data_IF_851394948584
#
_entry.id   IF_851394948584
#
_cell.length_a   1.000
_cell.length_b   1.000
_cell.length_c   1.000
_cell.angle_alpha   90.00
_cell.angle_beta   90.00
_cell.angle_gamma   90.00
#
_symmetry.space_group_name_H-M   'P 1'
#
loop_
_entity.id
_entity.type
_entity.pdbx_description
1 polymer ?
#
# COMPACT_ATOMS: atom_id res chain seq x y z
N UNK A 1 1.14 17.58 7.51
CA UNK A 1 2.63 17.10 6.39
C UNK A 1 3.59 17.64 6.69
N UNK A 2 3.32 18.89 5.89
CA UNK A 2 4.47 20.16 5.80
C UNK A 2 5.46 20.40 7.04
N UNK A 3 4.41 20.72 8.05
CA UNK A 3 5.05 21.31 9.27
C UNK A 3 6.10 19.93 9.70
N UNK A 4 5.21 18.67 10.03
CA UNK A 4 6.33 17.86 10.24
C UNK A 4 7.23 17.67 9.27
N UNK A 5 7.28 17.72 8.12
CA UNK A 5 8.17 16.92 7.00
C UNK A 5 9.65 18.46 7.33
N UNK A 6 8.92 19.90 7.49
CA UNK A 6 9.76 20.44 7.59
C UNK A 6 10.75 20.45 8.94
N UNK A 7 10.32 19.87 10.18
CA UNK A 7 10.77 19.85 11.31
C UNK A 7 11.75 18.93 11.76
N UNK A 8 11.42 17.59 10.88
CA UNK A 8 12.26 16.34 11.31
C UNK A 8 12.97 15.84 10.12
N UNK A 9 11.98 16.32 9.07
CA UNK A 9 12.30 15.29 7.42
C UNK A 9 11.43 14.67 7.20
N UNK A 10 11.17 14.59 5.96
CA UNK A 10 10.43 13.45 5.23
C UNK A 10 10.21 12.13 5.64
N UNK A 11 11.82 11.31 5.84
CA UNK A 11 11.58 10.43 6.08
C UNK A 11 11.20 9.66 7.34
N UNK A 12 10.67 10.46 8.50
CA UNK A 12 9.88 10.13 9.30
C UNK A 12 8.45 9.94 9.54
N UNK A 13 7.87 10.01 8.14
CA UNK A 13 6.41 10.50 7.79
C UNK A 13 6.08 9.72 6.83
N UNK A 14 5.03 8.62 7.13
CA UNK A 14 4.54 7.59 6.99
C UNK A 14 2.60 8.28 6.77
N UNK A 15 2.54 7.93 5.29
CA UNK A 15 0.96 8.11 5.24
C UNK A 15 0.00 7.15 4.86
N UNK A 16 -0.88 6.81 5.93
CA UNK A 16 -1.68 5.65 5.95
C UNK A 16 -2.91 6.25 4.78
N UNK A 17 -3.18 5.42 3.79
CA UNK A 17 -4.29 5.70 2.77
C UNK A 17 -4.88 4.35 2.47
N UNK A 18 -6.08 4.93 3.17
CA UNK A 18 -7.40 4.09 2.69
C UNK A 18 -7.87 4.24 1.68
N UNK A 19 -8.02 3.51 0.38
CA UNK A 19 -7.97 3.46 -0.89
C UNK A 19 -8.82 2.43 -1.22
N UNK A 20 -10.47 3.18 -2.13
CA UNK A 20 -11.31 2.09 -2.56
C UNK A 20 -12.03 2.93 -4.29
N UNK A 21 -12.04 1.78 -4.73
CA UNK A 21 -12.45 1.96 -6.02
C UNK A 21 -13.90 2.81 -5.83
N UNK A 22 -13.80 3.42 -7.12
CA UNK A 22 -14.64 4.48 -7.30
C UNK A 22 -14.54 4.81 -9.12
N UNK A 23 -15.60 4.96 -9.84
CA UNK A 23 -15.85 5.13 -10.79
C UNK A 23 -15.73 6.83 -11.53
N UNK A 24 -16.67 7.43 -10.20
CA UNK A 24 -16.83 8.93 -10.13
C UNK A 24 -15.28 9.69 -10.21
N UNK A 25 -14.25 8.96 -9.30
CA UNK A 25 -13.04 9.77 -9.45
C UNK A 25 -12.58 9.36 -10.66
N UNK A 26 -11.54 10.32 -11.10
CA UNK A 26 -10.72 10.47 -12.47
C UNK A 26 -9.83 9.50 -12.48
N UNK A 27 -8.86 9.37 -11.41
CA UNK A 27 -8.40 7.85 -11.76
C UNK A 27 -9.03 6.44 -11.01
N UNK A 28 -10.54 6.54 -11.15
CA UNK A 28 -11.11 4.95 -10.73
C UNK A 28 -10.87 4.75 -8.73
N UNK A 29 -10.08 5.90 -8.39
CA UNK A 29 -10.03 5.64 -6.71
C UNK A 29 -10.32 6.46 -5.94
N UNK A 30 -10.71 6.66 -4.89
CA UNK A 30 -11.03 7.63 -4.18
C UNK A 30 -10.30 7.55 -2.48
N UNK A 31 -9.94 8.41 -2.09
CA UNK A 31 -9.43 8.45 -0.26
C UNK A 31 -10.92 7.62 0.65
N UNK A 32 -10.56 6.98 1.34
CA UNK A 32 -11.73 7.09 2.34
C UNK A 32 -11.05 7.62 3.75
N UNK A 33 -11.81 7.91 4.61
CA UNK A 33 -11.67 8.02 6.30
C UNK A 33 -12.91 7.11 6.68
N UNK A 34 -12.01 7.74 8.61
CA UNK A 34 -12.61 6.73 9.43
C UNK A 34 -12.08 5.11 9.18
N UNK A 35 -11.38 4.71 9.12
CA UNK A 35 -11.17 3.05 8.57
C UNK A 35 -11.88 2.66 7.46
N UNK A 36 -11.73 3.27 6.21
CA UNK A 36 -12.23 2.73 5.03
C UNK A 36 -13.85 3.24 5.07
N UNK A 37 -14.67 3.95 6.21
CA UNK A 37 -16.15 3.85 6.00
C UNK A 37 -16.56 4.96 5.63
N UNK A 38 -16.12 5.84 5.31
CA UNK A 38 -16.77 7.23 4.75
C UNK A 38 -15.83 7.21 3.66
N UNK A 39 -16.54 7.96 2.25
CA UNK A 39 -15.83 8.00 0.90
C UNK A 39 -15.08 9.49 0.96
N UNK A 40 -14.38 9.97 0.75
CA UNK A 40 -13.89 11.32 0.59
C UNK A 40 -14.36 11.73 -0.87
N UNK A 41 -14.47 12.98 -1.20
CA UNK A 41 -14.60 13.80 -2.44
C UNK A 41 -12.80 13.93 -3.07
N UNK A 42 -12.00 13.57 -2.51
CA UNK A 42 -10.60 13.25 -2.72
C UNK A 42 -10.51 12.48 -4.29
N UNK A 43 -9.94 12.70 -5.04
CA UNK A 43 -9.00 11.62 -6.08
C UNK A 43 -7.83 10.86 -5.33
N UNK A 44 -7.75 9.86 -5.32
CA UNK A 44 -6.88 8.93 -4.73
C UNK A 44 -5.11 9.45 -4.89
N UNK A 45 -5.13 8.76 -6.50
CA UNK A 45 -3.93 9.75 -7.13
C UNK A 45 -3.61 11.11 -7.10
N UNK A 46 -4.48 11.81 -7.48
CA UNK A 46 -3.88 13.55 -6.88
C UNK A 46 -3.57 14.11 -5.45
N UNK A 47 -4.32 13.30 -4.23
CA UNK A 47 -3.90 13.33 -2.88
C UNK A 47 -2.82 12.26 -2.63
N UNK A 48 -2.24 11.97 -3.46
CA UNK A 48 -0.66 11.30 -2.94
C UNK A 48 0.32 11.63 -3.40
N UNK A 49 -0.22 12.71 -4.75
CA UNK A 49 0.84 13.34 -5.60
C UNK A 49 0.93 14.49 -4.94
N UNK A 50 -0.21 15.14 -4.24
CA UNK A 50 -0.24 16.41 -3.01
C UNK A 50 0.76 15.94 -1.87
N UNK A 51 0.52 14.83 -1.28
CA UNK A 51 0.99 14.15 -0.09
C UNK A 51 2.83 14.30 -0.30
N UNK A 52 3.06 13.71 -0.96
CA UNK A 52 4.17 13.95 -1.57
C UNK A 52 5.27 15.18 -1.59
N UNK A 53 4.44 16.20 -2.39
CA UNK A 53 5.15 17.57 -2.46
C UNK A 53 4.98 18.03 -1.31
N UNK A 54 3.90 17.70 -0.29
CA UNK A 54 3.91 18.29 1.29
C UNK A 54 5.15 17.47 2.09
N UNK A 55 5.97 16.61 1.53
CA UNK A 55 6.79 16.08 1.91
C UNK A 55 6.72 14.62 2.78
N UNK A 56 5.69 14.13 2.56
CA UNK A 56 5.25 12.80 3.20
C UNK A 56 6.73 11.90 2.15
N UNK A 57 7.07 11.10 3.26
CA UNK A 57 8.69 10.11 3.07
C UNK A 57 8.05 8.75 2.45
N UNK A 58 7.01 8.04 2.82
CA UNK A 58 6.57 6.92 2.65
C UNK A 58 4.81 6.62 2.63
N UNK A 59 4.40 5.79 1.78
CA UNK A 59 3.28 5.77 1.33
C UNK A 59 2.95 4.09 1.52
N UNK A 60 1.89 4.00 3.05
CA UNK A 60 1.28 2.75 3.34
C UNK A 60 -0.12 3.00 2.19
N UNK A 61 -0.38 1.77 0.86
CA UNK A 61 -1.08 1.78 0.42
C UNK A 61 -2.44 0.99 0.58
N UNK A 62 -3.26 1.11 1.35
CA UNK A 62 -4.00 -0.23 1.86
C UNK A 62 -5.57 0.06 0.77
N UNK A 63 -5.81 -0.94 0.47
CA UNK A 63 -6.89 -1.04 -0.85
C UNK A 63 -8.06 -1.45 0.31
N UNK A 64 -9.28 -1.47 0.23
CA UNK A 64 -10.29 -1.20 1.15
C UNK A 64 -10.76 -2.39 0.24
N UNK A 65 -11.09 -2.55 -0.96
CA UNK A 65 -11.83 -3.59 -1.56
C UNK A 65 -11.11 -5.01 -1.58
N UNK A 66 -9.86 -5.18 -0.93
CA UNK A 66 -8.96 -6.38 -0.72
C UNK A 66 -8.75 -7.10 0.15
N UNK A 67 -9.00 -5.60 1.07
CA UNK A 67 -8.51 -5.92 2.52
C UNK A 67 -9.79 -6.88 3.26
N UNK A 68 -9.18 -8.08 4.04
CA UNK A 68 -10.09 -8.92 4.66
C UNK A 68 -10.54 -10.00 3.31
N UNK A 69 -10.03 -9.96 2.18
CA UNK A 69 -10.63 -11.16 1.30
C UNK A 69 -9.47 -12.59 1.10
N UNK A 70 -8.16 -12.34 1.65
CA UNK A 70 -7.24 -13.28 1.32
C UNK A 70 -7.49 -13.53 -0.36
N UNK A 71 -7.62 -12.57 -1.04
CA UNK A 71 -7.38 -12.70 -2.36
C UNK A 71 -6.17 -12.81 -3.68
N UNK A 72 -5.55 -11.83 -2.07
CA UNK A 72 -3.79 -11.14 -2.91
C UNK A 72 -4.42 -9.63 -2.80
N UNK A 73 -3.20 -8.76 -2.89
CA UNK A 73 -3.05 -7.49 -2.52
C UNK A 73 -3.70 -7.44 -4.19
N UNK A 74 -4.31 -5.71 -4.02
CA UNK A 74 -4.52 -4.63 -5.12
C UNK A 74 -3.34 -4.17 -6.21
N UNK A 75 -3.37 -5.71 -7.55
CA UNK A 75 -2.02 -5.21 -7.94
C UNK A 75 -2.46 -3.74 -8.97
N UNK A 76 -3.88 -3.45 -9.26
CA UNK A 76 -3.87 -2.58 -10.23
C UNK A 76 -3.67 -1.35 -9.13
N UNK A 77 -4.18 -1.63 -8.11
CA UNK A 77 -3.87 0.17 -7.42
C UNK A 77 -2.41 0.29 -7.19
N UNK A 78 -1.63 -0.58 -7.18
CA UNK A 78 -0.67 -0.56 -6.18
C UNK A 78 0.20 -0.25 -7.56
N UNK A 79 0.32 -0.43 -8.88
CA UNK A 79 0.80 -0.22 -10.20
C UNK A 79 0.53 1.05 -10.43
N UNK A 80 -0.53 1.55 -10.64
CA UNK A 80 -1.13 2.99 -10.13
C UNK A 80 -0.87 3.85 -9.49
N UNK A 81 -0.23 3.47 -8.55
CA UNK A 81 0.04 4.28 -7.52
C UNK A 81 2.17 4.52 -7.45
N UNK A 82 2.14 3.28 -8.10
CA UNK A 82 3.79 2.89 -8.30
C UNK A 82 4.55 3.84 -9.51
N UNK A 83 3.89 3.90 -10.52
CA UNK A 83 3.64 4.56 -11.87
C UNK A 83 4.21 5.80 -11.70
N UNK A 84 3.54 6.60 -10.64
CA UNK A 84 4.51 8.20 -10.16
C UNK A 84 4.76 8.18 -9.10
N UNK A 85 4.71 7.69 -7.91
CA UNK A 85 5.48 7.56 -6.43
C UNK A 85 6.93 7.53 -6.70
N UNK A 86 7.40 8.76 -6.44
CA UNK A 86 8.87 9.32 -5.90
C UNK A 86 9.31 8.47 -4.23
N UNK A 87 8.69 8.11 -3.55
CA UNK A 87 8.39 7.92 -2.66
C UNK A 87 8.72 6.21 -2.16
N UNK A 88 9.00 5.45 -1.26
CA UNK A 88 8.81 4.39 -1.33
C UNK A 88 7.20 4.08 -0.99
N UNK A 89 7.11 2.80 -1.39
CA UNK A 89 5.23 2.15 -1.22
C UNK A 89 5.11 1.02 -0.36
N UNK A 90 4.59 1.03 0.33
CA UNK A 90 3.62 -0.32 1.47
C UNK A 90 2.99 -0.53 0.85
N UNK A 91 2.77 -2.02 0.14
CA UNK A 91 1.23 -2.69 -0.45
C UNK A 91 0.75 -2.95 0.92
N UNK A 92 -0.50 -2.78 1.31
CA UNK A 92 -1.29 -3.41 2.71
C UNK A 92 -2.62 -4.28 1.97
N UNK A 93 -3.34 -4.86 2.48
CA UNK A 93 -4.75 -5.59 1.88
C UNK A 93 -4.80 -6.63 1.66
N UNK A 94 -5.19 -7.91 1.60
CA UNK A 94 -5.85 -8.71 0.56
C UNK A 94 -5.09 -9.62 0.66
N UNK A 95 -3.42 -10.12 1.49
CA UNK A 95 -2.50 -10.82 1.19
C UNK A 95 -2.94 -12.11 1.95
N UNK A 96 -3.32 -13.48 1.39
CA UNK A 96 -3.97 -14.99 2.00
C UNK A 96 -2.82 -15.91 1.57
N UNK A 97 -1.73 -15.45 1.02
CA UNK A 97 -0.90 -16.83 0.69
C UNK A 97 0.77 -16.05 0.77
N UNK A 98 1.55 -16.83 0.66
CA UNK A 98 2.92 -16.06 0.72
C UNK A 98 3.35 -15.81 -1.04
N UNK A 99 2.72 -16.28 -1.73
CA UNK A 99 2.66 -16.21 -3.36
C UNK A 99 2.35 -14.75 -3.34
N UNK A 100 1.50 -14.38 -2.68
CA UNK A 100 0.79 -12.60 -2.45
C UNK A 100 1.58 -11.32 -2.64
N UNK A 101 3.44 -11.92 -1.28
CA UNK A 101 4.24 -11.32 -1.48
C UNK A 101 4.95 -11.08 -2.70
N UNK A 102 5.20 -12.03 -3.44
CA UNK A 102 5.74 -12.38 -4.66
C UNK A 102 5.19 -11.31 -5.70
N UNK A 103 3.53 -11.39 -5.77
CA UNK A 103 2.89 -10.41 -6.69
C UNK A 103 3.03 -9.08 -6.41
N UNK A 104 3.02 -8.67 -5.16
CA UNK A 104 2.92 -7.48 -4.62
C UNK A 104 4.01 -6.67 -4.94
N UNK A 105 5.76 -7.80 -4.76
CA UNK A 105 6.92 -7.23 -4.89
C UNK A 105 6.90 -7.11 -6.39
N UNK A 106 6.42 -8.26 -7.29
CA UNK A 106 6.54 -7.94 -8.63
C UNK A 106 6.05 -6.61 -9.57
N UNK A 107 4.86 -5.91 -8.92
CA UNK A 107 3.98 -4.86 -8.40
C UNK A 107 4.84 -4.11 -8.40
N UNK A 108 5.84 -4.15 -7.97
CA UNK A 108 6.63 -2.93 -7.73
C UNK A 108 6.74 -1.78 -6.19
N UNK A 109 5.95 -2.92 -5.09
CA UNK A 109 5.99 -2.46 -4.07
C UNK A 109 7.39 -3.02 -3.21
N UNK A 110 8.01 -1.46 -2.46
CA UNK A 110 9.35 -1.44 -2.12
C UNK A 110 9.27 -2.36 -0.27
N UNK A 111 7.71 -2.38 0.32
CA UNK A 111 7.98 -3.11 0.92
C UNK A 111 6.14 -3.82 1.40
N UNK A 112 5.95 -5.10 2.04
CA UNK A 112 4.95 -5.77 1.81
C UNK A 112 4.23 -5.47 2.89
N UNK A 113 3.24 -5.57 3.49
CA UNK A 113 2.52 -5.42 5.02
C UNK A 113 1.02 -6.38 4.45
N UNK A 114 1.10 -7.44 5.99
CA UNK A 114 0.02 -8.44 5.92
C UNK A 114 0.02 -8.59 7.86
N UNK A 115 -1.08 -8.22 7.99
CA UNK A 115 -1.63 -8.65 9.72
C UNK A 115 -2.49 -10.10 9.95
N UNK A 116 -3.68 -10.12 9.36
CA UNK A 116 -4.47 -11.51 9.97
C UNK A 116 -3.49 -13.23 9.42
N UNK A 117 -3.31 -12.80 8.33
CA UNK A 117 -3.12 -13.77 7.93
C UNK A 117 -0.92 -14.77 8.88
N UNK A 118 -0.43 -14.09 9.02
CA UNK A 118 0.18 -13.83 10.06
C UNK A 118 0.21 -13.96 11.86
N UNK A 119 -0.79 -13.46 11.91
CA UNK A 119 -1.73 -13.47 13.39
C UNK A 119 -2.15 -14.76 13.56
N UNK A 120 -2.87 -15.18 12.47
CA UNK A 120 -3.57 -16.63 12.03
C UNK A 120 -2.68 -17.74 12.12
N UNK A 121 -1.75 -17.84 12.00
CA UNK A 121 -0.69 -18.65 11.17
C UNK A 121 -1.08 -19.25 9.85
N UNK A 122 -1.44 -18.78 9.08
CA UNK A 122 -1.68 -19.39 7.95
C UNK A 122 -0.50 -19.09 6.78
N UNK A 123 0.54 -18.55 7.41
CA UNK A 123 1.41 -18.04 6.35
C UNK A 123 2.59 -17.38 7.52
N UNK A 124 3.28 -18.14 7.70
CA UNK A 124 5.00 -17.77 8.60
C UNK A 124 5.42 -15.97 7.86
N UNK A 125 6.59 -15.28 8.68
CA UNK A 125 7.21 -14.73 7.98
C UNK A 125 8.17 -15.01 6.85
N UNK A 126 8.61 -16.54 7.52
CA UNK A 126 9.76 -17.24 6.76
C UNK A 126 9.13 -17.84 5.12
N UNK A 127 7.88 -18.25 5.39
CA UNK A 127 7.39 -18.59 4.08
C UNK A 127 6.90 -17.67 3.48
N UNK A 128 6.58 -16.41 3.77
CA UNK A 128 6.71 -15.07 2.87
C UNK A 128 8.10 -15.13 2.41
N UNK A 129 9.20 -14.82 3.11
CA UNK A 129 10.29 -14.51 2.95
C UNK A 129 11.11 -15.73 1.72
N UNK A 130 10.76 -17.19 2.04
CA UNK A 130 11.09 -18.09 1.13
C UNK A 130 10.84 -17.88 -0.20
N UNK A 131 9.49 -17.64 -0.39
CA UNK A 131 8.78 -17.39 -1.51
C UNK A 131 9.03 -16.14 -2.37
N UNK A 132 9.89 -14.79 -1.76
CA UNK A 132 10.43 -14.14 -2.33
C UNK A 132 12.01 -14.10 -2.77
N UNK A 133 12.50 -14.91 -1.96
CA UNK A 133 13.80 -15.29 -2.35
C UNK A 133 14.03 -16.13 -3.45
N UNK A 134 12.49 -16.81 -3.65
CA UNK A 134 12.54 -18.18 -4.61
C UNK A 134 12.42 -17.52 -5.91
N UNK A 135 11.26 -15.91 -5.70
CA UNK A 135 11.41 -15.17 -6.80
C UNK A 135 12.30 -14.45 -7.22
N UNK A 136 13.49 -14.33 -6.60
CA UNK A 136 14.75 -13.36 -7.04
C UNK A 136 14.52 -12.22 -6.12
N UNK A 137 13.97 -11.88 -5.38
CA UNK A 137 14.17 -10.77 -3.98
C UNK A 137 14.76 -10.66 -2.87
N UNK A 138 15.78 -10.11 -2.21
CA UNK A 138 16.76 -10.10 -1.42
C UNK A 138 15.76 -9.71 -0.02
N UNK A 139 15.54 -10.67 0.79
CA UNK A 139 14.67 -10.45 1.73
C UNK A 139 16.12 -10.43 3.22
N UNK A 140 15.87 -9.62 4.11
CA UNK A 140 16.36 -10.19 5.56
C UNK A 140 15.68 -10.34 6.67
#
# INVERSE_FOLDING_TARGET
LGEIANKFGSQILVLSLDLKRNARATSGFTVTSHGGRTDTSLDAIEWIKRAQELGCGELLVNSIDADGTLDGFDIELLEAVKSFSRVPVIASGGAGSAQDFVAGAKAGADALLAASIFHDGKVTIQEAKAALRAAGFETR
#
